data_IF_130995158832
#
_entry.id   IF_130995158832
#
_cell.length_a   1.000
_cell.length_b   1.000
_cell.length_c   1.000
_cell.angle_alpha   90.00
_cell.angle_beta   90.00
_cell.angle_gamma   90.00
#
_symmetry.space_group_name_H-M   'P 1'
#
loop_
_entity.id
_entity.type
_entity.pdbx_description
1 polymer ?
#
# COMPACT_ATOMS: atom_id res chain seq x y z
N UNK A 1 -20.27 -17.49 3.58
CA UNK A 1 -18.42 -17.12 3.09
C UNK A 1 -18.40 -15.91 4.03
N UNK A 2 -17.57 -15.98 5.05
CA UNK A 2 -17.28 -14.74 5.47
C UNK A 2 -16.00 -14.15 4.79
N UNK A 3 -16.15 -12.89 4.04
CA UNK A 3 -14.95 -12.03 3.50
C UNK A 3 -13.93 -11.86 4.62
N UNK A 4 -13.09 -11.69 4.24
CA UNK A 4 -11.52 -11.46 5.22
C UNK A 4 -11.21 -10.30 4.54
N UNK A 5 -11.87 -9.00 5.37
CA UNK A 5 -11.22 -7.88 5.46
C UNK A 5 -10.02 -7.41 5.72
N UNK A 6 -8.89 -6.90 4.86
CA UNK A 6 -7.67 -6.34 5.41
C UNK A 6 -7.82 -4.46 5.85
N UNK A 7 -7.39 -3.97 6.87
CA UNK A 7 -7.10 -3.07 6.69
C UNK A 7 -5.93 -2.27 7.20
N UNK A 8 -5.33 -1.17 6.86
CA UNK A 8 -3.99 -0.25 7.05
C UNK A 8 -4.78 0.22 8.32
N UNK A 9 -4.29 -0.09 9.21
CA UNK A 9 -3.97 1.63 10.55
C UNK A 9 -2.40 2.06 10.38
N UNK A 10 -2.55 3.02 10.37
CA UNK A 10 -0.83 3.74 10.61
C UNK A 10 -0.24 3.17 10.10
N UNK A 11 -0.09 2.98 8.52
CA UNK A 11 1.01 2.16 7.77
C UNK A 11 1.03 0.66 7.81
N UNK A 12 0.32 0.02 8.94
CA UNK A 12 0.15 -1.62 9.20
C UNK A 12 -1.04 -2.21 8.79
N UNK A 13 -0.87 -2.98 7.85
CA UNK A 13 -2.03 -4.06 7.53
C UNK A 13 -2.09 -4.91 8.00
N UNK A 14 -3.37 -5.16 8.97
CA UNK A 14 -4.03 -6.02 10.12
C UNK A 14 -5.31 -6.32 8.86
N UNK A 15 -5.68 -7.86 9.73
CA UNK A 15 -7.06 -8.65 9.85
C UNK A 15 -8.71 -7.27 10.03
N UNK A 16 -9.16 -7.02 9.06
CA UNK A 16 -10.30 -6.63 10.06
C UNK A 16 -10.92 -7.26 11.20
N UNK A 17 -10.83 -7.30 12.58
CA UNK A 17 -11.65 -8.01 13.31
C UNK A 17 -12.82 -6.80 14.02
N UNK A 18 -13.95 -7.12 13.77
CA UNK A 18 -14.93 -6.34 14.68
C UNK A 18 -15.78 -5.16 14.10
N UNK A 19 -16.65 -4.44 14.17
CA UNK A 19 -17.35 -3.49 13.49
C UNK A 19 -16.35 -2.59 12.47
N UNK A 20 -16.40 -1.91 11.42
CA UNK A 20 -15.11 -1.36 10.56
C UNK A 20 -15.35 -0.40 10.94
N UNK A 21 -14.11 0.23 11.09
CA UNK A 21 -13.33 1.79 11.75
C UNK A 21 -14.43 2.38 10.52
N UNK A 22 -14.62 4.19 10.62
CA UNK A 22 -14.99 4.49 10.13
C UNK A 22 -14.12 5.58 9.49
N UNK A 23 -12.82 5.47 9.82
CA UNK A 23 -11.82 6.27 9.02
C UNK A 23 -10.63 5.24 8.54
N UNK A 24 -11.18 3.83 8.73
CA UNK A 24 -10.28 2.93 8.03
C UNK A 24 -10.36 3.00 6.24
N UNK A 25 -9.22 3.46 5.99
CA UNK A 25 -8.80 2.96 4.33
C UNK A 25 -9.57 1.96 3.91
N UNK A 26 -10.62 1.87 3.53
CA UNK A 26 -11.23 0.68 3.20
C UNK A 26 -9.90 -0.01 1.30
N UNK A 27 -9.36 -1.21 1.63
CA UNK A 27 -9.09 -1.55 0.33
C UNK A 27 -9.83 -1.94 -0.27
N UNK A 28 -10.55 -1.52 -1.48
CA UNK A 28 -11.76 -2.53 -2.09
C UNK A 28 -11.10 -3.87 -2.18
N UNK A 29 -11.72 -5.69 -2.23
CA UNK A 29 -11.38 -6.56 -2.23
C UNK A 29 -10.61 -6.97 -3.62
N UNK A 30 -9.40 -6.52 -3.42
CA UNK A 30 -8.65 -6.92 -4.80
C UNK A 30 -9.00 -8.47 -5.02
N UNK A 31 -9.20 -8.78 -6.25
CA UNK A 31 -8.87 -10.24 -6.67
C UNK A 31 -7.56 -10.73 -6.41
N UNK A 32 -6.48 -10.03 -6.66
CA UNK A 32 -5.17 -9.77 -6.06
C UNK A 32 -4.89 -11.23 -5.25
N UNK A 33 -4.28 -11.80 -4.99
CA UNK A 33 -3.77 -12.52 -3.90
C UNK A 33 -2.69 -11.86 -2.93
N UNK A 34 -2.64 -12.28 -1.66
CA UNK A 34 -1.50 -11.18 -0.64
C UNK A 34 0.00 -11.26 -1.50
N UNK A 35 0.41 -12.31 -1.98
CA UNK A 35 1.48 -12.52 -2.93
C UNK A 35 1.73 -11.00 -4.13
N UNK A 36 0.70 -11.16 -4.71
CA UNK A 36 0.40 -10.00 -5.30
C UNK A 36 0.26 -8.78 -5.53
N UNK A 37 -0.41 -8.65 -3.83
CA UNK A 37 -0.55 -7.03 -3.84
C UNK A 37 1.29 -6.63 -2.97
N UNK A 38 2.11 -7.62 -2.35
CA UNK A 38 3.18 -7.10 -1.70
C UNK A 38 4.40 -7.46 -3.57
N UNK A 39 4.14 -7.88 -4.08
CA UNK A 39 4.83 -7.84 -5.36
C UNK A 39 4.64 -5.94 -5.80
N UNK A 40 3.39 -5.90 -5.91
CA UNK A 40 3.14 -4.76 -6.61
C UNK A 40 3.61 -3.84 -5.45
N UNK A 41 3.16 -3.79 -4.57
CA UNK A 41 3.84 -2.51 -3.55
C UNK A 41 5.26 -2.68 -3.87
N UNK A 42 5.88 -3.80 -3.62
CA UNK A 42 7.60 -3.92 -4.03
C UNK A 42 8.13 -3.13 -5.21
N UNK A 43 7.34 -3.41 -6.35
CA UNK A 43 7.58 -2.76 -7.30
C UNK A 43 7.41 -1.39 -7.59
N UNK A 44 6.28 -0.62 -6.83
CA UNK A 44 5.99 1.03 -6.60
C UNK A 44 7.06 1.65 -6.02
N UNK A 45 7.64 0.65 -4.48
CA UNK A 45 8.31 1.60 -3.87
C UNK A 45 10.12 1.86 -4.70
N UNK A 46 10.23 0.51 -5.36
CA UNK A 46 11.83 0.64 -6.18
C UNK A 46 11.65 2.36 -7.40
N UNK A 47 10.37 2.31 -7.91
CA UNK A 47 10.19 3.47 -8.94
C UNK A 47 10.30 4.42 -8.38
N UNK A 48 9.62 4.67 -7.66
CA UNK A 48 9.21 5.65 -6.37
C UNK A 48 11.04 6.25 -5.88
N UNK A 49 11.19 5.25 -5.04
CA UNK A 49 12.31 5.62 -4.80
C UNK A 49 13.39 6.23 -6.13
N UNK A 50 13.63 5.70 -7.00
CA UNK A 50 14.19 6.05 -8.30
C UNK A 50 13.71 7.22 -8.64
N UNK A 51 12.45 7.50 -8.99
CA UNK A 51 12.34 8.83 -9.06
C UNK A 51 12.55 9.83 -7.90
N UNK A 52 12.69 9.97 -6.87
CA UNK A 52 12.86 10.55 -6.03
C UNK A 52 14.72 11.08 -5.95
N UNK A 53 15.32 10.17 -6.62
CA UNK A 53 16.57 10.01 -6.84
C UNK A 53 17.01 11.03 -7.74
N UNK A 54 16.23 11.06 -9.13
CA UNK A 54 16.35 11.93 -10.11
C UNK A 54 15.39 12.94 -9.67
N UNK A 55 14.80 13.27 -8.92
CA UNK A 55 13.98 14.97 -8.98
C UNK A 55 14.89 15.65 -8.25
N UNK A 56 15.57 15.00 -7.24
CA UNK A 56 16.93 15.36 -6.31
C UNK A 56 18.25 15.61 -7.39
N UNK A 57 18.45 15.09 -7.98
CA UNK A 57 19.76 14.91 -8.91
C UNK A 57 19.24 16.53 -9.43
N UNK A 58 18.29 16.68 -10.20
CA UNK A 58 17.75 17.52 -11.07
C UNK A 58 17.82 19.23 -9.91
N UNK A 59 17.31 18.92 -9.25
CA UNK A 59 17.37 19.85 -7.95
C UNK A 59 18.57 20.53 -7.38
N UNK A 60 19.59 19.53 -7.32
CA UNK A 60 21.26 20.21 -6.97
C UNK A 60 21.91 20.19 -8.50
N UNK A 61 21.41 20.35 -9.87
CA UNK A 61 22.11 20.94 -10.91
C UNK A 61 21.79 21.89 -11.03
N UNK A 62 20.73 22.86 -10.51
CA UNK A 62 20.45 24.15 -10.59
C UNK A 62 21.60 25.09 -9.31
#
# INVERSE_FOLDING_TARGET
MATKVYVSLNGVVKEAVGPQPREALLFASSKKSAAQVILEQRAIRRRNSQLIKERLEEAFRR
#
